data_IF_296299776230
#
_entry.id   IF_296299776230
#
_cell.length_a   1.000
_cell.length_b   1.000
_cell.length_c   1.000
_cell.angle_alpha   90.00
_cell.angle_beta   90.00
_cell.angle_gamma   90.00
#
_symmetry.space_group_name_H-M   'P 1'
#
loop_
_entity.id
_entity.type
_entity.pdbx_description
1 polymer ?
#
# COMPACT_ATOMS: atom_id res chain seq x y z
N UNK A 1 -12.14 11.44 0.53
CA UNK A 1 -10.99 11.63 2.01
C UNK A 1 -10.02 10.49 1.86
N UNK A 2 -8.84 11.17 2.11
CA UNK A 2 -7.62 10.53 2.13
C UNK A 2 -7.58 9.98 3.28
N UNK A 3 -6.83 8.61 3.36
CA UNK A 3 -6.29 7.43 4.17
C UNK A 3 -5.81 8.76 5.59
N UNK A 4 -4.76 9.18 5.40
CA UNK A 4 -4.32 9.54 6.57
C UNK A 4 -5.65 10.53 7.19
N UNK A 5 -6.29 11.09 6.40
CA UNK A 5 -7.64 11.91 7.34
C UNK A 5 -8.74 11.26 7.86
N UNK A 6 -8.78 9.70 7.17
CA UNK A 6 -9.56 8.76 7.83
C UNK A 6 -9.29 8.42 9.08
N UNK A 7 -7.74 7.93 9.07
CA UNK A 7 -6.49 7.51 10.44
C UNK A 7 -6.79 8.87 11.50
N UNK A 8 -6.55 10.15 10.76
CA UNK A 8 -6.71 11.07 12.12
C UNK A 8 -7.77 11.43 12.63
N UNK A 9 -9.12 11.40 11.82
CA UNK A 9 -10.30 11.78 12.27
C UNK A 9 -11.07 10.64 13.70
N UNK A 10 -10.22 9.04 13.47
CA UNK A 10 -10.62 7.84 14.27
C UNK A 10 -9.50 8.60 15.71
N UNK A 11 -8.64 9.00 15.63
CA UNK A 11 -7.85 9.57 16.70
C UNK A 11 -8.63 10.42 17.43
N UNK A 12 -9.11 11.36 16.61
CA UNK A 12 -10.02 12.73 17.03
C UNK A 12 -10.87 11.72 17.95
N UNK A 13 -11.98 11.30 17.40
CA UNK A 13 -12.80 10.45 17.72
C UNK A 13 -12.42 10.15 19.00
N UNK A 14 -11.53 9.21 19.00
CA UNK A 14 -10.69 8.04 19.71
C UNK A 14 -10.51 9.10 21.37
N UNK A 15 -9.62 10.45 20.99
CA UNK A 15 -9.35 11.28 21.84
C UNK A 15 -10.86 12.46 22.99
N UNK A 16 -11.65 12.41 21.84
CA UNK A 16 -12.92 12.97 22.54
C UNK A 16 -13.85 12.67 23.06
N UNK A 17 -14.07 11.24 22.48
CA UNK A 17 -15.58 10.45 23.38
C UNK A 17 -14.64 9.33 24.03
N UNK A 18 -13.32 8.85 24.20
CA UNK A 18 -12.79 8.05 25.11
C UNK A 18 -13.58 6.37 24.71
N UNK A 19 -13.50 6.13 23.74
CA UNK A 19 -14.48 4.60 23.71
C UNK A 19 -13.96 3.76 24.49
N UNK A 20 -14.68 2.88 25.46
CA UNK A 20 -14.49 1.83 26.00
C UNK A 20 -13.88 0.51 25.09
N UNK A 21 -12.66 -0.22 25.51
CA UNK A 21 -12.43 -1.72 25.16
C UNK A 21 -13.14 -2.76 24.23
N UNK A 22 -14.69 -2.47 24.32
CA UNK A 22 -15.90 -3.27 23.82
C UNK A 22 -16.80 -2.25 22.81
N UNK A 23 -15.85 -0.92 22.26
CA UNK A 23 -16.77 -0.12 21.45
C UNK A 23 -16.34 -0.68 20.04
N UNK A 24 -17.88 -0.75 19.63
CA UNK A 24 -17.52 -1.39 18.06
C UNK A 24 -16.53 -0.88 17.04
N UNK A 25 -16.10 -0.22 17.23
CA UNK A 25 -15.01 0.49 16.01
C UNK A 25 -13.98 -0.36 16.65
N UNK A 26 -13.62 -0.68 17.44
CA UNK A 26 -12.42 -1.81 18.26
C UNK A 26 -12.71 -3.37 17.81
N UNK A 27 -13.99 -3.05 18.20
CA UNK A 27 -14.40 -4.97 17.37
C UNK A 27 -14.14 -5.17 16.16
N UNK A 28 -14.45 -4.27 15.39
CA UNK A 28 -14.85 -4.83 14.35
C UNK A 28 -13.92 -4.50 13.32
N UNK A 29 -12.74 -3.76 13.94
CA UNK A 29 -11.81 -2.86 13.06
C UNK A 29 -11.00 -3.36 11.55
N UNK A 30 -10.65 -4.60 11.73
CA UNK A 30 -9.79 -5.34 10.91
C UNK A 30 -10.66 -5.65 9.71
N UNK A 31 -12.26 -5.90 9.73
CA UNK A 31 -13.31 -6.62 9.21
C UNK A 31 -13.49 -5.50 7.92
N UNK A 32 -13.76 -4.21 7.46
CA UNK A 32 -13.66 -3.68 6.63
C UNK A 32 -12.60 -3.69 6.18
N UNK A 33 -11.33 -3.30 6.79
CA UNK A 33 -9.97 -3.51 5.60
C UNK A 33 -9.75 -4.84 4.90
N UNK A 34 -10.57 -6.28 5.33
CA UNK A 34 -10.41 -7.15 4.75
C UNK A 34 -11.10 -6.89 3.41
N UNK A 35 -12.55 -6.48 3.70
CA UNK A 35 -13.69 -6.66 2.93
C UNK A 35 -13.34 -5.17 1.72
N UNK A 36 -12.98 -4.43 2.18
CA UNK A 36 -12.04 -3.57 1.20
C UNK A 36 -10.54 -3.76 0.10
N UNK A 37 -10.33 -4.85 0.95
CA UNK A 37 -8.90 -5.74 -0.21
C UNK A 37 -9.66 -6.55 -0.89
N UNK A 38 -10.94 -7.33 -0.82
CA UNK A 38 -11.37 -8.24 -1.56
C UNK A 38 -12.02 -7.29 -2.48
N UNK A 39 -12.32 -6.38 -2.23
CA UNK A 39 -13.25 -5.52 -3.51
C UNK A 39 -12.35 -5.24 -4.20
N UNK A 40 -11.43 -4.58 -4.08
CA UNK A 40 -9.82 -4.26 -4.61
C UNK A 40 -9.63 -5.04 -5.39
N UNK A 41 -9.41 -6.50 -5.19
CA UNK A 41 -9.37 -7.68 -6.26
C UNK A 41 -10.16 -7.86 -7.30
N UNK A 42 -11.36 -7.18 -7.22
CA UNK A 42 -12.25 -7.08 -8.45
C UNK A 42 -11.39 -6.05 -9.27
N UNK A 43 -10.76 -4.98 -9.23
CA UNK A 43 -10.75 -3.84 -9.59
C UNK A 43 -8.90 -4.47 -10.60
N UNK A 44 -8.19 -5.18 -10.12
CA UNK A 44 -6.75 -5.49 -10.54
C UNK A 44 -7.00 -6.57 -11.94
N UNK A 45 -7.45 -6.31 -13.24
CA UNK A 45 -7.05 -6.58 -13.95
C UNK A 45 -5.84 -7.30 -14.92
N UNK A 46 -5.71 -8.92 -15.44
CA UNK A 46 -4.94 -9.49 -15.56
C UNK A 46 -4.41 -8.76 -17.46
N UNK A 47 -5.34 -8.31 -18.03
CA UNK A 47 -5.18 -7.93 -19.55
C UNK A 47 -4.36 -7.25 -19.22
N UNK A 48 -4.79 -5.80 -18.79
CA UNK A 48 -4.25 -4.42 -18.37
C UNK A 48 -1.90 -5.09 -18.24
N UNK A 49 -2.37 -5.75 -17.29
CA UNK A 49 -0.92 -6.14 -17.03
C UNK A 49 -0.18 -6.77 -18.13
N UNK A 50 -0.42 -7.26 -18.47
CA UNK A 50 0.26 -8.65 -19.82
C UNK A 50 0.69 -7.43 -20.87
N UNK A 51 -0.47 -6.55 -20.69
CA UNK A 51 -0.46 -5.50 -22.53
C UNK A 51 0.69 -4.55 -22.14
N UNK A 52 1.02 -4.09 -20.82
CA UNK A 52 2.34 -3.48 -20.68
C UNK A 52 3.35 -4.26 -19.96
N UNK A 53 3.19 -5.05 -19.56
CA UNK A 53 3.96 -6.15 -18.68
C UNK A 53 5.49 -6.74 -19.16
N UNK A 54 5.09 -6.61 -20.78
CA UNK A 54 6.68 -7.37 -21.57
C UNK A 54 7.82 -6.91 -21.47
N UNK A 55 7.78 -5.34 -21.32
CA UNK A 55 9.28 -5.06 -21.06
C UNK A 55 9.30 -3.93 -19.62
N UNK A 56 8.28 -3.74 -18.88
CA UNK A 56 8.04 -3.64 -17.62
C UNK A 56 8.06 -4.74 -16.55
N UNK A 57 7.63 -5.35 -16.55
CA UNK A 57 7.70 -7.00 -15.37
C UNK A 57 8.75 -7.04 -14.82
N UNK A 58 9.45 -7.24 -15.67
CA UNK A 58 10.75 -8.01 -15.22
C UNK A 58 11.72 -7.07 -14.06
N UNK A 59 11.57 -5.48 -14.69
CA UNK A 59 11.94 -4.53 -13.92
C UNK A 59 11.31 -4.21 -12.18
N UNK A 60 9.79 -4.00 -12.64
CA UNK A 60 8.63 -4.51 -11.43
C UNK A 60 9.50 -5.43 -10.30
N UNK A 61 8.99 -6.82 -11.03
CA UNK A 61 9.58 -7.86 -10.21
C UNK A 61 10.83 -7.62 -9.17
N UNK A 62 12.27 -7.35 -10.14
CA UNK A 62 13.02 -6.74 -9.19
C UNK A 62 13.09 -5.61 -8.33
N UNK A 63 12.66 -4.49 -8.88
CA UNK A 63 11.83 -3.31 -8.02
C UNK A 63 11.55 -4.02 -6.40
N UNK A 64 10.03 -4.80 -6.43
CA UNK A 64 9.44 -5.40 -5.70
C UNK A 64 10.53 -5.83 -4.98
N UNK A 65 11.42 -6.97 -5.25
CA UNK A 65 12.11 -7.98 -4.61
C UNK A 65 13.17 -6.96 -4.22
N UNK A 66 13.30 -6.49 -4.48
CA UNK A 66 14.71 -5.53 -3.52
C UNK A 66 14.23 -4.94 -3.04
N UNK A 67 13.36 -3.72 -2.71
CA UNK A 67 12.39 -2.99 -2.02
C UNK A 67 11.95 -3.61 -0.89
N UNK A 68 11.53 -5.05 -0.60
CA UNK A 68 11.38 -5.56 0.68
C UNK A 68 12.27 -6.29 1.07
N UNK A 69 13.07 -7.06 0.34
CA UNK A 69 14.09 -7.71 0.98
C UNK A 69 15.17 -6.80 1.54
N UNK A 70 15.87 -5.73 1.00
CA UNK A 70 16.55 -4.49 0.97
C UNK A 70 16.12 -3.93 2.97
N UNK A 71 14.57 -3.80 2.39
CA UNK A 71 13.80 -3.14 3.58
C UNK A 71 14.07 -4.14 4.58
N UNK A 72 13.77 -5.68 4.63
CA UNK A 72 14.22 -6.21 5.66
C UNK A 72 15.40 -6.41 6.17
N UNK A 73 16.04 -6.07 5.49
CA UNK A 73 17.39 -6.05 5.68
C UNK A 73 17.92 -5.04 6.43
N UNK A 74 18.05 -3.85 5.89
CA UNK A 74 18.09 -2.73 6.66
C UNK A 74 17.24 -2.47 8.44
N UNK A 75 16.17 -2.57 8.34
CA UNK A 75 15.29 -3.01 9.52
C UNK A 75 16.31 -3.54 10.64
N UNK A 76 17.03 -4.97 10.44
CA UNK A 76 17.90 -5.22 10.85
C UNK A 76 18.88 -4.61 11.36
N UNK A 77 19.85 -4.14 10.67
CA UNK A 77 20.33 -2.88 11.15
C UNK A 77 20.08 -1.99 12.20
N UNK A 78 18.98 -1.43 11.81
CA UNK A 78 18.44 -0.61 12.72
C UNK A 78 17.95 -1.04 13.76
N UNK A 79 18.09 -2.09 14.09
CA UNK A 79 17.18 -2.93 14.84
C UNK A 79 15.55 -2.86 15.54
N UNK A 80 14.71 -3.00 14.47
CA UNK A 80 13.55 -3.07 14.46
C UNK A 80 12.95 -3.83 14.57
N UNK A 81 11.41 -3.88 14.77
CA UNK A 81 10.52 -4.95 15.44
C UNK A 81 10.28 -5.67 13.98
N UNK A 82 10.15 -7.07 14.19
CA UNK A 82 9.85 -7.63 12.50
C UNK A 82 8.64 -7.45 12.20
N UNK A 83 7.40 -7.10 13.02
CA UNK A 83 6.58 -6.80 12.44
C UNK A 83 6.06 -5.45 11.67
N UNK A 84 7.02 -4.42 12.17
CA UNK A 84 6.40 -2.70 11.56
C UNK A 84 7.78 -3.12 10.67
N UNK A 85 8.85 -3.90 10.65
CA UNK A 85 9.49 -3.70 9.21
C UNK A 85 9.18 -3.99 8.34
N UNK A 86 7.78 -5.61 8.33
CA UNK A 86 7.99 -6.08 7.39
C UNK A 86 6.40 -5.03 6.96
N UNK A 87 5.61 -4.35 7.63
CA UNK A 87 4.96 -3.62 7.16
C UNK A 87 5.66 -2.52 6.10
N UNK A 88 6.28 -2.10 6.60
CA UNK A 88 6.82 -0.64 6.20
C UNK A 88 7.45 -1.24 5.05
N UNK A 89 8.38 -2.09 4.34
CA UNK A 89 8.42 -2.48 3.22
C UNK A 89 7.92 -3.45 2.51
N UNK A 90 7.06 -3.90 2.77
CA UNK A 90 5.51 -4.13 2.04
C UNK A 90 4.92 -3.09 1.03
N UNK A 91 4.95 -2.20 1.95
CA UNK A 91 4.31 -0.65 1.39
C UNK A 91 5.07 -0.24 0.89
N UNK A 92 5.94 0.21 0.81
CA UNK A 92 7.26 0.66 0.40
C UNK A 92 7.23 -0.12 -1.66
N UNK A 93 7.31 -1.23 -0.68
CA UNK A 93 8.01 -2.42 -2.56
C UNK A 93 6.50 -2.67 -3.12
N UNK A 94 5.33 -1.66 -2.71
CA UNK A 94 3.96 -3.08 -3.22
C UNK A 94 3.01 -1.58 -3.81
N UNK A 95 2.46 -1.67 -2.65
CA UNK A 95 0.98 -0.42 -3.04
C UNK A 95 0.72 0.14 -1.65
N UNK A 96 1.50 0.32 -0.98
CA UNK A 96 1.26 1.32 0.28
C UNK A 96 0.98 1.17 1.07
N UNK A 97 -0.70 2.00 1.59
CA UNK A 97 -1.65 1.16 2.55
C UNK A 97 -2.29 0.25 1.82
N UNK A 98 -2.69 -0.02 1.08
CA UNK A 98 -3.14 -1.62 0.59
C UNK A 98 -2.31 -2.70 1.10
N UNK A 99 -1.33 -2.61 0.92
CA UNK A 99 -0.59 -3.62 1.13
C UNK A 99 0.07 -3.90 2.55
N UNK A 100 0.31 -2.56 3.42
CA UNK A 100 0.04 -2.98 4.88
C UNK A 100 -1.08 -3.08 5.60
N UNK A 101 -2.28 -2.78 4.84
CA UNK A 101 -3.76 -3.06 5.29
C UNK A 101 -3.92 -4.70 5.56
N UNK A 102 -3.24 -5.07 4.63
CA UNK A 102 -3.57 -6.72 3.54
C UNK A 102 -3.02 -7.56 4.58
N UNK A 103 -2.03 -7.14 4.48
CA UNK A 103 -0.66 -7.56 6.08
C UNK A 103 -0.99 -8.25 7.03
N UNK A 104 -1.12 -6.88 7.79
CA UNK A 104 -1.15 -6.50 9.05
C UNK A 104 -2.27 -7.47 9.76
N UNK A 105 -3.14 -8.00 9.54
CA UNK A 105 -3.76 -9.25 10.08
C UNK A 105 -3.30 -10.61 9.81
N UNK A 106 -2.51 -10.88 9.15
CA UNK A 106 -2.05 -11.99 8.28
C UNK A 106 -0.77 -12.28 9.71
N UNK A 107 0.01 -10.84 9.82
CA UNK A 107 1.22 -11.33 10.76
C UNK A 107 0.48 -10.70 12.55
N UNK A 108 -1.06 -10.59 12.47
CA UNK A 108 -0.98 -10.07 13.72
C UNK A 108 -0.24 -8.79 14.28
N UNK A 109 0.11 -8.03 13.25
CA UNK A 109 0.31 -6.61 13.57
C UNK A 109 -0.43 -5.88 14.85
N UNK A 110 0.82 -4.88 15.30
CA UNK A 110 -0.70 -4.31 16.07
C UNK A 110 -0.85 -2.83 15.85
N UNK A 111 -2.49 -2.37 16.20
CA UNK A 111 -2.85 -1.35 15.66
C UNK A 111 -1.92 -0.15 15.83
N UNK A 112 -1.30 0.19 16.60
CA UNK A 112 -0.06 1.24 16.96
C UNK A 112 1.30 0.88 15.61
N UNK A 113 1.57 -0.60 15.47
CA UNK A 113 2.07 -0.69 14.21
C UNK A 113 1.81 -0.45 13.04
N UNK A 114 0.53 -0.71 12.63
CA UNK A 114 -0.18 -0.64 11.28
C UNK A 114 0.07 1.00 11.22
N UNK A 115 -0.84 1.64 12.35
CA UNK A 115 -0.54 3.21 12.24
C UNK A 115 0.90 3.97 11.80
N UNK A 116 1.64 3.42 12.13
CA UNK A 116 2.92 4.19 12.37
C UNK A 116 3.30 3.96 10.90
N UNK A 117 3.28 2.94 10.24
CA UNK A 117 3.56 2.05 8.81
C UNK A 117 2.92 2.94 8.09
N UNK A 118 1.51 3.02 8.09
CA UNK A 118 0.73 3.42 7.30
C UNK A 118 1.19 5.51 7.26
N UNK A 119 1.48 6.08 8.18
CA UNK A 119 1.95 7.22 8.66
C UNK A 119 3.09 7.99 7.58
N UNK A 120 4.00 6.36 8.19
CA UNK A 120 5.35 6.96 7.47
C UNK A 120 5.00 6.79 6.03
N UNK A 121 4.44 5.90 5.43
CA UNK A 121 4.08 6.20 3.73
C UNK A 121 3.42 7.24 3.48
N UNK A 122 2.25 7.54 3.53
CA UNK A 122 1.60 8.43 3.42
C UNK A 122 2.12 10.14 3.41
N UNK A 123 3.18 10.12 4.30
CA UNK A 123 3.85 11.39 4.81
C UNK A 123 4.89 11.57 3.13
N UNK A 124 5.92 10.32 2.98
CA UNK A 124 6.27 10.58 1.90
C UNK A 124 5.61 10.91 0.36
N UNK A 125 4.20 10.03 0.64
CA UNK A 125 3.22 10.04 -0.30
C UNK A 125 3.31 11.83 -1.20
N UNK A 126 2.88 12.23 0.24
CA UNK A 126 2.41 13.63 0.61
C UNK A 126 3.72 14.16 -0.06
N UNK A 127 4.93 14.48 0.21
CA UNK A 127 6.21 14.78 -0.19
C UNK A 127 6.41 14.36 -1.62
N UNK A 128 6.17 13.47 -2.26
CA UNK A 128 6.12 13.02 -3.85
C UNK A 128 5.01 14.04 -4.70
N UNK A 129 3.76 13.87 -3.58
CA UNK A 129 3.02 14.74 -4.98
C UNK A 129 3.33 16.13 -5.43
N UNK A 130 3.50 16.83 -4.23
CA UNK A 130 4.11 18.21 -4.18
C UNK A 130 5.50 18.05 -5.06
N UNK A 131 6.27 17.47 -4.72
CA UNK A 131 7.58 17.96 -5.46
C UNK A 131 8.33 17.20 -6.92
N UNK A 132 7.49 15.37 -6.99
CA UNK A 132 7.80 15.21 -8.09
C UNK A 132 7.42 15.50 -9.37
N UNK A 133 6.10 16.00 -9.37
CA UNK A 133 6.08 17.13 -10.68
C UNK A 133 7.47 18.35 -11.17
N UNK A 134 8.13 18.84 -10.52
CA UNK A 134 9.05 19.52 -10.20
C UNK A 134 9.94 18.84 -10.43
N UNK A 135 10.37 17.88 -10.37
CA UNK A 135 11.57 16.97 -10.49
C UNK A 135 11.78 16.28 -11.89
N UNK A 136 10.10 15.86 -12.24
CA UNK A 136 10.50 15.29 -13.67
C UNK A 136 10.37 16.59 -14.96
N UNK A 137 9.87 17.67 -14.51
CA UNK A 137 10.29 18.65 -15.06
C UNK A 137 11.44 19.38 -15.47
N UNK A 138 12.59 19.29 -14.11
CA UNK A 138 13.51 19.36 -14.24
C UNK A 138 14.15 18.59 -15.15
N UNK A 139 14.11 17.43 -14.55
CA UNK A 139 14.84 16.18 -15.51
C UNK A 139 14.91 15.94 -17.03
N UNK A 140 13.35 16.48 -17.91
CA UNK A 140 12.74 16.77 -19.04
C UNK A 140 12.56 15.68 -18.97
N UNK A 141 11.83 14.84 -18.19
CA UNK A 141 10.86 13.47 -18.45
C UNK A 141 9.64 13.63 -19.21
N UNK A 142 9.55 13.18 -20.25
CA UNK A 142 8.26 12.90 -21.12
C UNK A 142 7.24 12.52 -20.46
N UNK A 143 5.78 12.49 -21.06
CA UNK A 143 4.83 11.93 -20.27
C UNK A 143 4.71 10.52 -19.75
N UNK A 144 5.06 9.13 -20.33
CA UNK A 144 5.72 8.08 -20.28
C UNK A 144 6.59 7.84 -19.15
N UNK A 145 7.72 8.67 -19.41
CA UNK A 145 9.22 8.46 -18.71
C UNK A 145 8.86 8.65 -17.21
N UNK A 146 7.89 9.74 -17.06
CA UNK A 146 7.36 10.54 -15.38
C UNK A 146 6.36 9.22 -15.27
N UNK A 147 5.35 9.25 -15.84
CA UNK A 147 4.09 8.51 -15.36
C UNK A 147 4.84 7.40 -14.96
N UNK A 148 5.60 6.33 -15.62
CA UNK A 148 6.70 5.08 -14.99
C UNK A 148 7.54 4.99 -13.93
N UNK A 149 8.28 6.73 -13.75
CA UNK A 149 8.91 6.90 -12.72
C UNK A 149 7.94 7.08 -11.22
N UNK A 150 6.68 7.97 -11.38
CA UNK A 150 5.74 7.52 -10.15
C UNK A 150 5.52 6.51 -9.73
N UNK A 151 4.98 5.83 -10.99
CA UNK A 151 4.74 4.52 -10.72
C UNK A 151 5.21 3.51 -9.69
N UNK A 152 6.74 3.86 -9.51
CA UNK A 152 7.59 3.37 -8.92
C UNK A 152 8.00 3.92 -7.31
N UNK A 153 8.58 5.27 -7.81
CA UNK A 153 8.77 5.97 -6.51
C UNK A 153 7.85 6.69 -5.76
N UNK A 154 6.45 6.46 -6.07
CA UNK A 154 5.39 6.72 -4.81
C UNK A 154 4.39 5.75 -4.59
N UNK A 155 4.18 5.18 -3.53
CA UNK A 155 3.89 4.29 -2.60
C UNK A 155 2.71 3.71 -2.89
N UNK A 156 1.45 4.47 -2.73
CA UNK A 156 0.26 4.65 -2.77
C UNK A 156 -0.44 4.93 -4.49
N UNK A 157 -1.38 3.87 -4.26
CA UNK A 157 -2.02 4.22 -5.84
C UNK A 157 -2.68 5.77 -5.85
N UNK A 158 -3.98 6.23 -4.99
CA UNK A 158 -4.14 7.57 -4.60
C UNK A 158 -3.36 8.74 -4.93
N UNK A 159 -2.08 8.26 -4.59
CA UNK A 159 -1.14 9.17 -4.80
C UNK A 159 -0.12 9.29 -6.28
N UNK A 160 0.05 7.95 -6.38
CA UNK A 160 0.43 7.98 -7.86
C UNK A 160 -0.43 8.55 -8.69
N UNK A 161 -1.43 8.38 -9.02
CA UNK A 161 -2.51 9.06 -9.77
C UNK A 161 -2.39 10.55 -9.67
N UNK A 162 -2.45 10.78 -8.25
CA UNK A 162 -2.81 12.98 -8.35
C UNK A 162 -1.14 13.37 -8.55
N UNK A 163 -0.65 12.36 -8.38
CA UNK A 163 0.83 13.34 -9.08
C UNK A 163 1.13 13.27 -10.79
N UNK A 164 0.67 11.72 -11.16
CA UNK A 164 0.96 11.91 -12.60
C UNK A 164 -0.44 12.71 -13.06
N UNK A 165 -0.92 13.14 -12.67
CA UNK A 165 -1.86 14.05 -13.08
C UNK A 165 -1.69 15.48 -13.06
N UNK A 166 -0.86 16.06 -12.08
CA UNK A 166 -0.03 17.32 -11.74
C UNK A 166 0.78 17.76 -13.15
N UNK A 167 1.29 16.37 -13.61
CA UNK A 167 1.87 16.38 -15.22
C UNK A 167 1.44 16.10 -16.12
N UNK A 168 0.80 15.33 -16.37
CA UNK A 168 -0.10 15.18 -17.64
C UNK A 168 -1.26 13.93 -17.67
N UNK A 169 -1.98 14.17 -18.42
CA UNK A 169 -2.95 12.87 -18.31
C UNK A 169 -2.54 11.93 -19.19
N UNK A 170 -1.85 11.88 -19.89
CA UNK A 170 -0.72 10.49 -20.41
C UNK A 170 -0.02 9.95 -19.70
N UNK A 171 0.47 10.67 -18.76
CA UNK A 171 0.84 9.97 -17.43
C UNK A 171 0.40 9.38 -16.71
N UNK A 172 -0.73 9.70 -16.64
CA UNK A 172 -2.15 9.12 -15.63
C UNK A 172 -2.65 7.53 -15.88
N UNK A 173 -2.46 7.23 -17.23
CA UNK A 173 -2.82 6.26 -18.05
C UNK A 173 -1.82 5.11 -17.76
N UNK A 174 -0.02 5.81 -18.03
CA UNK A 174 0.54 4.43 -17.48
C UNK A 174 1.24 4.73 -16.77
N UNK A 175 1.10 5.35 -15.05
CA UNK A 175 1.42 5.32 -14.24
C UNK A 175 -0.06 4.35 -13.22
N UNK A 176 -1.22 4.54 -13.99
CA UNK A 176 -2.08 3.59 -13.20
C UNK A 176 -1.95 2.20 -13.69
N UNK A 177 -1.70 2.15 -15.12
CA UNK A 177 -1.28 0.72 -15.72
C UNK A 177 -0.61 0.10 -14.50
N UNK A 178 0.89 0.15 -14.40
CA UNK A 178 2.17 0.12 -14.10
C UNK A 178 1.98 -0.08 -12.46
N UNK A 179 1.09 0.60 -11.58
CA UNK A 179 1.02 0.74 -10.63
C UNK A 179 0.36 -0.51 -10.21
N UNK A 180 -1.05 -0.98 -10.96
CA UNK A 180 -1.78 -2.05 -10.65
C UNK A 180 -1.03 -3.54 -11.08
N UNK A 181 -0.23 -3.05 -12.31
CA UNK A 181 0.92 -4.20 -12.34
C UNK A 181 1.71 -5.14 -11.09
N UNK A 182 2.22 -3.75 -10.59
CA UNK A 182 3.04 -3.65 -9.01
C UNK A 182 2.04 -4.51 -7.59
N UNK A 183 0.42 -3.74 -7.78
CA UNK A 183 0.10 -4.76 -6.84
C UNK A 183 -0.32 -6.09 -7.02
N UNK A 184 -0.30 -6.46 -8.00
CA UNK A 184 -0.36 -7.72 -8.44
C UNK A 184 0.56 -8.58 -7.44
N UNK A 185 1.80 -8.21 -7.21
CA UNK A 185 3.13 -8.50 -6.16
C UNK A 185 2.34 -8.52 -4.74
N UNK A 186 1.70 -8.32 -4.50
CA UNK A 186 0.63 -8.72 -3.35
C UNK A 186 0.32 -10.06 -2.83
N UNK A 187 -0.13 -10.45 -4.17
CA UNK A 187 -0.75 -11.54 -4.05
C UNK A 187 0.34 -13.12 -3.64
N UNK A 188 1.64 -12.69 -4.47
CA UNK A 188 2.71 -13.54 -3.82
C UNK A 188 3.24 -13.71 -2.41
N UNK A 189 3.09 -12.03 -1.95
CA UNK A 189 3.50 -11.74 -1.01
C UNK A 189 2.63 -12.40 0.36
N UNK A 190 1.40 -12.19 0.18
CA UNK A 190 0.48 -12.38 0.96
C UNK A 190 0.45 -13.74 1.30
N UNK A 191 0.12 -14.86 0.42
CA UNK A 191 0.47 -16.52 0.33
C UNK A 191 2.01 -16.44 0.58
N UNK A 192 3.13 -15.93 0.74
CA UNK A 192 4.41 -15.96 0.92
C UNK A 192 4.48 -15.95 2.89
N UNK A 193 3.74 -14.61 3.35
CA UNK A 193 3.88 -14.46 4.67
C UNK A 193 2.74 -15.23 5.26
N UNK A 194 1.47 -15.88 5.15
CA UNK A 194 0.65 -16.42 5.72
C UNK A 194 1.17 -18.17 5.53
N UNK A 195 2.49 -18.53 5.05
CA UNK A 195 3.06 -19.87 5.27
C UNK A 195 4.50 -19.49 6.15
N UNK A 196 4.87 -18.15 6.59
CA UNK A 196 5.61 -17.75 7.36
C UNK A 196 5.35 -17.79 9.04
N UNK A 197 3.72 -17.12 8.71
CA UNK A 197 3.05 -17.01 10.25
C UNK A 197 2.22 -18.08 10.24
N UNK A 198 1.85 -18.80 10.35
CA UNK A 198 1.26 -19.84 10.37
C UNK A 198 1.82 -20.45 11.94
N UNK A 199 1.00 -20.16 13.06
CA UNK A 199 1.12 -21.05 14.36
C UNK A 199 0.87 -22.58 14.14
N UNK A 200 1.85 -23.13 14.62
CA UNK A 200 1.83 -24.90 14.90
C UNK A 200 0.35 -25.35 15.45
N UNK A 201 0.04 -24.49 16.53
CA UNK A 201 -1.11 -24.85 17.87
C UNK A 201 -2.29 -24.53 17.92
N UNK A 202 -2.76 -23.42 16.45
CA UNK A 202 -3.92 -22.69 16.18
C UNK A 202 -4.22 -24.11 14.81
N UNK A 203 -5.33 -24.37 15.38
CA UNK A 203 -6.08 -24.38 13.91
C UNK A 203 -6.61 -23.61 13.56
N UNK A 204 -5.50 -22.74 12.39
CA UNK A 204 -5.80 -21.21 12.05
C UNK A 204 -6.17 -21.05 10.69
N UNK A 205 -7.19 -20.44 11.14
CA UNK A 205 -8.66 -20.40 10.39
C UNK A 205 -7.51 -19.81 8.83
N UNK A 206 -7.27 -20.03 8.02
CA UNK A 206 -6.60 -19.40 6.87
C UNK A 206 -7.54 -18.26 6.78
N UNK A 207 -6.89 -16.85 6.91
CA UNK A 207 -7.63 -15.70 6.76
C UNK A 207 -8.52 -15.53 5.46
N UNK A 208 -9.89 -16.28 5.76
CA UNK A 208 -10.93 -16.20 4.52
C UNK A 208 -10.93 -15.07 3.53
N UNK A 209 -10.84 -14.06 3.99
CA UNK A 209 -10.39 -12.62 2.98
C UNK A 209 -9.20 -13.16 1.48
N UNK A 210 -8.30 -13.56 2.18
CA UNK A 210 -7.14 -14.13 1.04
C UNK A 210 -8.01 -14.94 0.04
N UNK A 211 -8.53 -15.80 0.40
CA UNK A 211 -9.09 -16.87 -0.98
C UNK A 211 -10.34 -16.23 -2.03
N UNK A 212 -10.94 -15.40 -1.01
CA UNK A 212 -12.06 -14.12 -1.80
C UNK A 212 -11.27 -13.45 -2.49
N UNK A 213 -9.99 -12.48 -1.98
CA UNK A 213 -9.07 -11.62 -2.26
C UNK A 213 -8.39 -12.46 -3.89
N UNK A 214 -7.99 -13.76 -3.85
CA UNK A 214 -7.76 -14.58 -5.18
C UNK A 214 -8.68 -14.63 -6.33
N UNK A 215 -9.98 -14.79 -5.47
CA UNK A 215 -11.19 -15.32 -6.30
C UNK A 215 -11.39 -13.98 -7.40
N UNK A 216 -11.32 -12.54 -6.04
CA UNK A 216 -11.86 -11.49 -6.88
C UNK A 216 -10.83 -11.46 -7.78
N UNK A 217 -9.52 -11.34 -7.98
CA UNK A 217 -8.81 -11.19 -8.81
C UNK A 217 -8.86 -12.20 -10.16
N UNK A 218 -9.28 -13.63 -10.12
CA UNK A 218 -9.42 -14.30 -11.29
C UNK A 218 -10.99 -13.89 -11.64
N UNK A 219 -11.60 -13.31 -11.00
CA UNK A 219 -12.65 -12.94 -11.61
C UNK A 219 -12.78 -11.62 -12.85
N UNK A 220 -12.31 -10.85 -11.92
CA UNK A 220 -11.52 -9.33 -13.36
C UNK A 220 -11.20 -9.79 -14.20
N UNK A 221 -10.06 -11.12 -14.08
CA UNK A 221 -9.31 -11.40 -15.28
C UNK A 221 -10.45 -12.12 -16.36
N UNK A 222 -11.77 -12.64 -16.16
CA UNK A 222 -12.71 -12.94 -17.34
C UNK A 222 -13.23 -11.91 -17.82
N UNK A 223 -12.91 -10.78 -17.55
CA UNK A 223 -13.37 -9.73 -18.35
C UNK A 223 -15.45 -9.09 -18.26
N UNK A 224 -15.45 -9.98 -17.09
CA UNK A 224 -17.38 -9.89 -17.20
C UNK A 224 -17.38 -8.41 -16.61
N UNK A 225 -16.63 -8.04 -15.80
CA UNK A 225 -16.69 -6.53 -14.77
C UNK A 225 -15.86 -5.05 -15.97
N UNK A 226 -17.36 -4.59 -16.49
CA UNK A 226 -17.09 -3.65 -17.73
C UNK A 226 -16.07 -2.15 -16.86
N UNK A 227 -15.72 -1.38 -17.18
CA UNK A 227 -15.47 -0.57 -17.19
C UNK A 227 -15.91 0.52 -16.05
N UNK A 228 -17.26 0.67 -16.21
CA UNK A 228 -17.96 1.37 -15.11
C UNK A 228 -18.33 0.80 -13.79
N UNK A 229 -18.42 -0.63 -14.25
CA UNK A 229 -18.59 -0.94 -12.83
C UNK A 229 -16.87 -1.32 -12.06
N UNK A 230 -16.13 -1.80 -12.13
CA UNK A 230 -14.36 -1.54 -11.96
C UNK A 230 -14.75 0.03 -11.04
N UNK A 231 -15.17 1.51 -11.61
CA UNK A 231 -14.80 2.25 -11.36
C UNK A 231 -15.40 2.44 -9.62
N UNK A 232 -16.47 1.85 -9.80
CA UNK A 232 -17.57 1.42 -8.47
C UNK A 232 -16.80 0.89 -7.98
N UNK A 233 -16.52 -0.04 -8.09
CA UNK A 233 -15.44 -1.36 -7.07
C UNK A 233 -14.82 -0.49 -6.68
N UNK A 234 -13.71 0.39 -7.45
CA UNK A 234 -12.32 1.15 -7.11
C UNK A 234 -13.32 2.13 -5.71
N UNK A 235 -13.93 3.06 -6.10
CA UNK A 235 -14.74 3.84 -5.07
C UNK A 235 -15.21 3.38 -3.87
N UNK A 236 -16.03 2.21 -4.09
CA UNK A 236 -16.66 1.03 -3.35
C UNK A 236 -15.28 0.73 -2.20
N UNK A 237 -14.42 -0.12 -2.68
CA UNK A 237 -13.02 -0.38 -1.96
C UNK A 237 -12.67 0.61 -1.22
N UNK A 238 -11.93 1.79 -1.55
CA UNK A 238 -11.70 2.96 -1.38
C UNK A 238 -12.58 3.38 -0.13
N UNK A 239 -13.92 3.39 0.01
CA UNK A 239 -14.97 4.28 0.87
C UNK A 239 -14.47 3.39 2.27
N UNK A 240 -14.62 1.58 1.77
CA UNK A 240 -14.95 0.50 2.85
C UNK A 240 -13.38 0.03 3.76
N UNK A 241 -11.80 0.84 2.88
CA UNK A 241 -10.78 0.84 3.39
C UNK A 241 -10.84 2.18 4.26
N UNK A 242 -11.50 3.34 3.96
CA UNK A 242 -11.05 4.25 4.62
C UNK A 242 -12.23 4.06 6.13
N UNK A 243 -13.16 3.41 5.95
CA UNK A 243 -14.02 3.25 7.23
C UNK A 243 -13.18 2.50 8.55
N UNK A 244 -12.52 1.15 7.42
CA UNK A 244 -11.57 0.38 8.67
C UNK A 244 -10.09 1.27 8.93
N UNK A 245 -9.78 1.77 8.21
CA UNK A 245 -8.76 2.83 8.49
C UNK A 245 -9.51 3.83 9.96
N UNK A 246 -10.48 4.54 9.85
CA UNK A 246 -11.09 5.22 10.85
C UNK A 246 -11.45 4.14 12.25
N UNK A 247 -11.35 3.22 11.95
CA UNK A 247 -11.95 1.92 13.20
C UNK A 247 -10.60 2.09 13.58
N UNK A 248 -9.57 1.63 12.73
CA UNK A 248 -8.04 1.32 13.28
C UNK A 248 -7.93 3.05 14.31
N UNK A 249 -7.67 3.82 13.69
CA UNK A 249 -7.55 5.29 14.29
C UNK A 249 -8.14 5.38 15.85
N UNK A 250 -9.38 4.93 16.07
CA UNK A 250 -10.40 4.82 17.12
C UNK A 250 -9.37 4.13 18.03
N UNK A 251 -8.70 3.08 17.85
CA UNK A 251 -7.74 1.94 18.73
C UNK A 251 -6.35 2.75 19.58
N UNK A 252 -6.02 4.24 18.67
CA UNK A 252 -5.01 4.55 18.97
C UNK A 252 -5.02 5.58 20.65
N UNK A 253 -4.11 5.23 21.15
CA UNK A 253 -4.00 6.43 22.77
C UNK A 253 -2.81 7.22 21.98
N UNK A 254 -3.13 8.45 23.03
CA UNK A 254 -2.22 9.77 22.71
C UNK A 254 -0.34 9.06 23.74
N UNK A 255 -0.79 8.15 24.49
CA UNK A 255 0.38 7.61 24.84
C UNK A 255 1.02 6.94 23.12
N UNK A 256 0.66 6.38 22.45
CA UNK A 256 1.19 5.45 21.66
C UNK A 256 1.91 6.54 20.65
N UNK A 257 1.54 7.97 20.53
CA UNK A 257 2.01 9.18 19.87
C UNK A 257 3.60 9.53 20.66
N UNK A 258 3.85 9.31 22.06
CA UNK A 258 5.00 9.99 22.70
C UNK A 258 6.20 8.98 22.30
N UNK A 259 5.68 7.67 22.10
CA UNK A 259 6.95 6.82 21.80
C UNK A 259 7.68 6.58 20.45
N UNK A 260 7.08 7.70 19.72
CA UNK A 260 7.37 7.79 18.04
C UNK A 260 8.94 7.27 18.00
N UNK A 261 9.51 5.73 17.76
CA UNK A 261 10.86 5.57 17.65
C UNK A 261 11.36 6.55 16.42
N UNK A 262 12.24 7.35 16.23
CA UNK A 262 12.65 7.55 14.83
C UNK A 262 13.39 6.63 13.91
N UNK A 263 13.34 5.34 14.53
CA UNK A 263 14.00 3.63 13.68
C UNK A 263 12.93 3.64 12.52
N UNK A 264 11.45 2.99 12.57
CA UNK A 264 10.33 3.20 11.82
C UNK A 264 10.59 4.39 10.44
N UNK A 265 10.82 5.48 11.35
CA UNK A 265 10.44 6.76 10.18
C UNK A 265 11.94 6.21 8.93
N UNK A 266 13.28 6.59 9.82
CA UNK A 266 14.34 6.23 9.03
C UNK A 266 14.68 5.11 8.19
N UNK A 267 13.89 4.07 8.36
CA UNK A 267 13.31 2.89 7.65
C UNK A 267 12.54 3.71 6.38
N UNK A 268 11.72 3.78 6.41
CA UNK A 268 10.88 4.43 5.13
C UNK A 268 11.60 5.62 4.76
N UNK A 269 12.16 5.91 5.36
CA UNK A 269 13.07 7.31 4.21
C UNK A 269 14.18 6.70 3.81
N UNK A 270 14.86 5.84 3.98
CA UNK A 270 16.05 5.43 3.29
C UNK A 270 15.60 4.55 2.06
N UNK A 271 14.34 3.51 2.54
CA UNK A 271 14.18 2.93 1.56
C UNK A 271 13.49 3.86 0.19
N UNK A 272 12.44 4.90 0.66
CA UNK A 272 12.44 6.26 -0.47
C UNK A 272 13.00 6.80 -1.01
N UNK A 273 14.63 7.30 -0.64
CA UNK A 273 15.26 7.88 -0.76
C UNK A 273 16.03 6.53 -1.74
N UNK A 274 16.19 5.58 -1.89
CA UNK A 274 16.35 4.33 -2.64
C UNK A 274 15.97 3.99 -3.84
N UNK A 275 14.09 4.23 -3.76
CA UNK A 275 13.61 4.05 -4.61
C UNK A 275 13.70 4.93 -5.72
N UNK A 276 13.44 6.43 -5.29
CA UNK A 276 14.03 7.34 -6.47
C UNK A 276 14.93 7.06 -7.51
N UNK A 277 16.13 7.45 -7.09
CA UNK A 277 16.67 7.04 -8.01
C UNK A 277 16.89 5.44 -9.00
N UNK A 278 16.18 4.19 -8.39
CA UNK A 278 16.16 3.29 -8.82
C UNK A 278 15.34 3.32 -9.81
N UNK A 279 14.11 3.75 -9.46
CA UNK A 279 12.87 4.45 -10.46
C UNK A 279 13.49 5.05 -11.91
N UNK A 280 14.19 6.18 -11.37
CA UNK A 280 14.62 7.41 -12.17
C UNK A 280 15.76 6.36 -13.21
N UNK A 281 16.03 4.90 -12.58
CA UNK A 281 17.36 4.27 -13.56
C UNK A 281 16.62 3.41 -14.35
N UNK A 282 15.55 3.11 -13.80
CA UNK A 282 14.68 1.74 -14.63
C UNK A 282 14.16 2.48 -15.81
N UNK A 283 13.84 3.62 -15.82
CA UNK A 283 12.62 4.18 -17.07
C UNK A 283 13.45 5.42 -17.70
N UNK A 284 14.87 5.33 -17.38
CA UNK A 284 15.28 6.56 -18.62
C UNK A 284 16.12 6.18 -18.74
N UNK A 285 16.81 5.36 -18.20
CA UNK A 285 18.49 4.52 -18.41
C UNK A 285 18.57 3.71 -18.94
N UNK A 286 17.42 2.25 -18.55
CA UNK A 286 17.41 0.89 -18.42
C UNK A 286 16.33 0.27 -19.67
#
# INVERSE_FOLDING_TARGET
MSAPIAIALGIVFSLLIKPGKNFITRRVSTIPLQIGVVILGLTIGMQSVLDIGNNYFGWITLFVFLSFFGGLLISRILNLDKKISILISSGAAICGGTAIAAIAPIIKAKPTDLILALTIIFIFNLVALIFFPFIGSFLSMDSIEFGSFVALAVHDTSSVIGTALEYSTESVEVAATLKVARTLWLIPLIILLNYFYKEDNDKSKYPIFIFFFILAVLINTTGIIDYSTELTLRILSKSILMIGLFCIGTQTTLIDFKSLNLKPFALGLILWLIAIPSAYYIVVIA
#
